data_IF_876933199019
#
_entry.id   IF_876933199019
#
_cell.length_a   1.000
_cell.length_b   1.000
_cell.length_c   1.000
_cell.angle_alpha   90.00
_cell.angle_beta   90.00
_cell.angle_gamma   90.00
#
_symmetry.space_group_name_H-M   'P 1'
#
loop_
_entity.id
_entity.type
_entity.pdbx_description
1 polymer ?
#
# COMPACT_ATOMS: atom_id res chain seq x y z
N UNK A 1 -6.72 -13.21 -0.67
CA UNK A 1 -6.54 -13.20 -2.22
C UNK A 1 -4.91 -13.12 -2.28
N UNK A 2 -4.54 -11.65 -1.83
CA UNK A 2 -3.06 -11.56 -2.03
C UNK A 2 -1.68 -12.50 -1.44
N UNK A 3 -2.19 -13.30 -0.85
CA UNK A 3 -1.06 -14.53 -0.50
C UNK A 3 -0.79 -15.43 -1.65
N UNK A 4 -2.49 -16.06 -2.64
CA UNK A 4 -1.85 -16.50 -4.21
C UNK A 4 -1.03 -15.46 -5.00
N UNK A 5 -1.14 -14.63 -4.81
CA UNK A 5 -0.58 -13.79 -6.16
C UNK A 5 0.48 -13.46 -5.67
N UNK A 6 1.38 -13.22 -4.67
CA UNK A 6 2.73 -13.69 -3.99
C UNK A 6 3.44 -14.87 -4.17
N UNK A 7 2.51 -15.95 -3.95
CA UNK A 7 3.01 -16.91 -4.20
C UNK A 7 3.69 -17.51 -5.40
N UNK A 8 2.48 -17.33 -6.40
CA UNK A 8 2.37 -17.14 -7.97
C UNK A 8 3.76 -16.66 -8.07
N UNK A 9 3.91 -15.15 -7.85
CA UNK A 9 4.75 -14.14 -8.47
C UNK A 9 6.66 -14.97 -8.37
N UNK A 10 6.32 -15.30 -6.67
CA UNK A 10 7.45 -15.94 -6.07
C UNK A 10 8.09 -17.31 -6.47
N UNK A 11 7.08 -18.17 -7.86
CA UNK A 11 7.00 -19.03 -8.20
C UNK A 11 7.77 -18.71 -10.15
N UNK A 12 7.41 -17.32 -10.14
CA UNK A 12 6.81 -17.57 -11.95
C UNK A 12 8.40 -16.22 -12.25
N UNK A 13 8.62 -15.68 -11.12
CA UNK A 13 8.90 -14.26 -11.38
C UNK A 13 8.21 -13.07 -12.38
N UNK A 14 7.19 -13.64 -13.00
CA UNK A 14 6.47 -12.47 -13.76
C UNK A 14 6.51 -11.03 -13.29
N UNK A 15 6.64 -10.34 -13.74
CA UNK A 15 6.89 -8.66 -13.66
C UNK A 15 5.33 -7.79 -13.68
N UNK A 16 4.85 -8.55 -14.15
CA UNK A 16 3.09 -7.93 -14.55
C UNK A 16 2.22 -8.55 -13.28
N UNK A 17 2.82 -9.78 -12.77
CA UNK A 17 1.93 -9.86 -11.33
C UNK A 17 2.07 -9.10 -10.00
N UNK A 18 3.48 -8.58 -10.39
CA UNK A 18 4.13 -7.59 -9.33
C UNK A 18 3.40 -6.63 -9.55
N UNK A 19 3.57 -5.80 -10.53
CA UNK A 19 2.16 -4.59 -10.92
C UNK A 19 1.17 -4.46 -10.26
N UNK A 20 0.28 -6.10 -10.81
CA UNK A 20 -0.47 -5.88 -10.30
C UNK A 20 -1.18 -6.30 -8.85
N UNK A 21 -0.34 -6.99 -8.15
CA UNK A 21 0.21 -7.05 -6.54
C UNK A 21 0.16 -5.61 -5.93
N UNK A 22 0.97 -4.71 -6.57
CA UNK A 22 1.06 -3.35 -6.30
C UNK A 22 0.21 -2.64 -5.93
N UNK A 23 -0.68 -2.38 -7.50
CA UNK A 23 -2.05 -1.97 -7.52
C UNK A 23 -2.87 -2.12 -6.36
N UNK A 24 -2.78 -3.66 -6.21
CA UNK A 24 -4.21 -4.19 -5.73
C UNK A 24 -3.70 -3.69 -4.15
N UNK A 25 -2.51 -3.60 -3.78
CA UNK A 25 -1.72 -3.04 -2.00
C UNK A 25 -2.44 -1.58 -2.20
N UNK A 26 -2.06 -1.20 -3.17
CA UNK A 26 -2.27 0.46 -3.16
C UNK A 26 -4.05 0.86 -2.68
N UNK A 27 -4.72 0.32 -3.70
CA UNK A 27 -6.14 -0.02 -3.71
C UNK A 27 -6.69 0.14 -2.14
N UNK A 28 -5.65 -1.02 -1.40
CA UNK A 28 -6.47 -1.39 -0.19
C UNK A 28 -5.61 0.16 0.99
N UNK A 29 -4.92 0.44 1.04
CA UNK A 29 -3.82 1.30 1.82
C UNK A 29 -4.40 2.68 1.61
N UNK A 30 -5.37 2.85 0.30
CA UNK A 30 -6.34 4.31 0.36
C UNK A 30 -6.98 3.91 1.81
N UNK A 31 -7.32 3.07 2.49
CA UNK A 31 -8.68 2.90 2.88
C UNK A 31 -8.16 3.36 4.53
N UNK A 32 -6.81 2.91 4.40
CA UNK A 32 -5.68 2.80 6.35
C UNK A 32 -4.61 3.86 5.88
N UNK A 33 -5.01 4.79 5.16
CA UNK A 33 -3.46 5.54 5.06
C UNK A 33 -4.21 7.54 5.27
N UNK A 34 -5.64 7.42 4.76
CA UNK A 34 -6.92 8.72 5.41
C UNK A 34 -6.30 9.07 6.53
N UNK A 35 -6.45 8.26 7.85
CA UNK A 35 -6.27 8.49 9.20
C UNK A 35 -5.02 9.11 10.19
N UNK A 36 -3.97 9.06 9.35
CA UNK A 36 -2.60 9.47 9.82
C UNK A 36 -1.85 10.85 9.00
N UNK A 37 -2.62 11.94 8.78
CA UNK A 37 -1.77 12.95 8.41
C UNK A 37 -2.82 14.25 9.00
N UNK A 38 -3.29 14.32 9.80
CA UNK A 38 -3.28 16.14 10.20
C UNK A 38 -3.33 16.18 11.64
N UNK A 39 -1.74 15.68 12.02
CA UNK A 39 -1.33 15.78 13.31
C UNK A 39 0.39 16.42 12.99
N UNK A 40 0.18 17.98 12.43
CA UNK A 40 1.66 19.00 12.87
C UNK A 40 1.10 20.03 12.13
N UNK A 41 0.53 21.36 12.93
CA UNK A 41 1.28 22.60 12.17
C UNK A 41 0.70 23.49 13.88
N UNK A 42 1.31 22.91 15.26
CA UNK A 42 1.71 24.15 16.45
C UNK A 42 2.88 24.78 15.68
N UNK A 43 2.82 25.99 15.78
CA UNK A 43 3.29 27.02 16.46
C UNK A 43 2.65 27.74 16.45
N UNK A 44 2.06 29.02 17.97
CA UNK A 44 3.52 28.91 19.02
C UNK A 44 2.48 29.63 20.32
N UNK A 45 3.30 29.97 21.36
CA UNK A 45 2.58 30.51 22.45
C UNK A 45 2.59 32.15 22.27
N UNK A 46 2.01 32.51 22.47
CA UNK A 46 1.46 34.45 22.70
C UNK A 46 0.41 34.12 24.33
#
# INVERSE_FOLDING_TARGET
MLELLWKVFSQTGNVDMYLLLKELEENGEDLENNTSETGSLGPSPL
#
